data_IF_031584032399
#
_entry.id   IF_031584032399
#
_cell.length_a   1.000
_cell.length_b   1.000
_cell.length_c   1.000
_cell.angle_alpha   90.00
_cell.angle_beta   90.00
_cell.angle_gamma   90.00
#
_symmetry.space_group_name_H-M   'P 1'
#
loop_
_entity.id
_entity.type
_entity.pdbx_description
1 polymer ?
#
# COMPACT_ATOMS: atom_id res chain seq x y z
N UNK A 1 17.16 17.09 -6.63
CA UNK A 1 15.94 16.74 -6.56
C UNK A 1 16.07 15.33 -7.20
N UNK A 2 16.08 14.49 -6.98
CA UNK A 2 15.72 13.10 -7.27
C UNK A 2 15.33 13.02 -8.85
N UNK A 3 15.94 12.06 -9.86
CA UNK A 3 15.06 11.99 -11.22
C UNK A 3 14.01 10.22 -10.79
N UNK A 4 12.82 11.24 -10.46
CA UNK A 4 11.94 9.85 -10.43
C UNK A 4 11.18 10.02 -11.66
N UNK A 5 10.71 8.44 -11.80
CA UNK A 5 10.22 8.28 -12.94
C UNK A 5 9.04 7.53 -12.63
N UNK A 6 8.37 7.51 -13.49
CA UNK A 6 6.90 7.08 -13.28
C UNK A 6 6.32 5.53 -15.00
N UNK A 7 5.58 4.65 -14.10
CA UNK A 7 4.66 4.32 -15.33
C UNK A 7 3.00 3.90 -14.85
N UNK A 8 2.63 3.44 -15.43
CA UNK A 8 1.18 3.40 -15.43
C UNK A 8 1.21 2.17 -15.57
N UNK A 9 0.22 1.27 -14.92
CA UNK A 9 0.21 -0.67 -14.59
C UNK A 9 -1.20 -0.85 -14.43
N UNK A 10 -1.78 -2.12 -15.06
CA UNK A 10 -3.20 -2.49 -14.43
C UNK A 10 -2.75 -3.36 -13.34
N UNK A 11 -4.05 -3.10 -12.60
CA UNK A 11 -4.60 -4.05 -11.19
C UNK A 11 -6.10 -4.98 -11.64
N UNK A 12 -6.29 -6.11 -11.00
CA UNK A 12 -7.76 -6.27 -10.42
C UNK A 12 -8.74 -5.40 -10.28
N UNK A 13 -7.67 -4.46 -9.80
CA UNK A 13 -8.65 -3.11 -8.74
C UNK A 13 -8.46 -1.87 -9.33
N UNK A 14 -8.02 -1.82 -11.08
CA UNK A 14 -7.84 -1.16 -11.65
C UNK A 14 -6.86 -0.54 -11.86
N UNK A 15 -6.35 0.41 -12.85
CA UNK A 15 -5.09 1.11 -13.71
C UNK A 15 -4.64 2.02 -12.39
N UNK A 16 -3.44 1.46 -11.91
CA UNK A 16 -1.95 2.02 -10.78
C UNK A 16 -1.55 2.63 -11.45
N UNK A 17 -0.57 3.21 -10.13
CA UNK A 17 0.67 3.97 -10.92
C UNK A 17 2.28 3.64 -9.94
N UNK A 18 3.20 3.64 -10.54
CA UNK A 18 4.32 3.45 -9.93
C UNK A 18 5.54 4.51 -9.66
N UNK A 19 5.95 4.71 -9.09
CA UNK A 19 6.89 5.78 -9.49
C UNK A 19 8.20 5.25 -8.39
N UNK A 20 9.07 5.36 -9.33
CA UNK A 20 10.78 5.03 -8.77
C UNK A 20 12.18 5.89 -8.61
N UNK A 21 12.68 5.88 -7.99
CA UNK A 21 14.55 6.33 -8.11
C UNK A 21 15.56 5.82 -8.65
N UNK A 22 17.08 6.32 -8.43
CA UNK A 22 17.58 5.01 -8.83
C UNK A 22 17.74 4.05 -7.51
N UNK A 23 17.27 4.65 -6.30
CA UNK A 23 17.21 3.48 -5.15
C UNK A 23 16.16 2.58 -4.38
N UNK A 24 15.13 3.01 -5.31
CA UNK A 24 13.74 2.07 -5.42
C UNK A 24 12.63 2.51 -5.40
N UNK A 25 11.55 1.94 -5.26
CA UNK A 25 9.96 2.72 -5.21
C UNK A 25 9.76 3.46 -4.19
N UNK A 26 9.58 4.54 -5.03
CA UNK A 26 9.20 6.07 -4.33
C UNK A 26 7.70 6.25 -3.65
N UNK A 27 6.73 5.30 -4.72
CA UNK A 27 5.85 5.54 -4.40
C UNK A 27 4.47 4.84 -5.19
N UNK A 28 3.48 4.07 -4.81
CA UNK A 28 2.36 3.40 -5.48
C UNK A 28 1.47 4.20 -5.47
N UNK A 29 0.65 4.33 -6.15
CA UNK A 29 -0.74 5.44 -6.79
C UNK A 29 -1.91 4.37 -6.63
N UNK A 30 -2.94 3.64 -6.10
CA UNK A 30 -4.03 2.98 -6.31
C UNK A 30 -5.11 3.96 -7.01
N UNK A 31 -5.70 3.04 -7.95
CA UNK A 31 -6.72 3.39 -9.13
C UNK A 31 -7.40 4.59 -8.30
N UNK A 32 -7.58 5.48 -9.31
CA UNK A 32 -8.54 6.50 -9.11
C UNK A 32 -9.55 6.52 -10.22
N UNK A 33 -10.62 7.42 -9.98
CA UNK A 33 -11.98 7.29 -11.51
C UNK A 33 -11.25 7.31 -12.81
N UNK A 34 -10.22 7.45 -13.17
CA UNK A 34 -9.78 7.69 -14.72
C UNK A 34 -8.08 7.66 -14.30
N UNK A 35 -7.23 7.07 -15.61
CA UNK A 35 -5.73 7.27 -16.10
C UNK A 35 -5.58 8.75 -15.25
N UNK A 36 -6.38 9.84 -16.01
CA UNK A 36 -5.66 11.12 -15.73
C UNK A 36 -5.59 11.85 -14.80
N UNK A 37 -6.51 11.27 -13.43
CA UNK A 37 -6.46 10.94 -12.02
C UNK A 37 -5.75 10.76 -11.51
N UNK A 38 -5.02 9.57 -12.13
CA UNK A 38 -4.17 8.78 -11.37
C UNK A 38 -2.93 9.30 -11.67
N UNK A 39 -2.59 9.54 -12.40
CA UNK A 39 -1.77 10.37 -13.28
C UNK A 39 -1.07 11.57 -12.21
N UNK A 40 -2.20 12.33 -12.53
CA UNK A 40 -2.35 13.71 -11.55
C UNK A 40 -2.29 13.47 -9.96
N UNK A 41 -2.74 12.60 -9.61
CA UNK A 41 -2.37 12.42 -8.00
C UNK A 41 -0.46 12.11 -8.03
N UNK A 42 0.05 11.43 -8.92
CA UNK A 42 1.62 11.53 -8.75
C UNK A 42 2.24 12.16 -8.81
N UNK A 43 1.63 12.99 -10.13
CA UNK A 43 1.96 14.30 -10.00
C UNK A 43 2.17 15.71 -9.12
N UNK A 44 1.45 15.48 -8.04
CA UNK A 44 0.79 16.18 -7.40
C UNK A 44 1.37 16.12 -6.31
N UNK A 45 1.88 15.21 -6.07
CA UNK A 45 3.11 14.05 -5.01
C UNK A 45 4.33 14.25 -5.24
N UNK A 46 4.76 14.71 -6.48
CA UNK A 46 6.06 14.25 -7.30
C UNK A 46 6.13 15.59 -8.35
N UNK A 47 6.35 16.73 -8.26
CA UNK A 47 6.07 17.52 -9.41
C UNK A 47 7.11 17.54 -11.06
N UNK A 48 8.27 16.75 -10.63
CA UNK A 48 8.97 16.30 -11.56
C UNK A 48 8.90 15.06 -12.44
N UNK A 49 8.07 14.28 -11.73
CA UNK A 49 7.97 12.83 -12.03
C UNK A 49 7.94 12.78 -13.74
N UNK A 50 8.86 11.84 -14.43
CA UNK A 50 8.91 11.83 -15.91
C UNK A 50 8.24 10.22 -16.27
N UNK A 51 7.42 10.62 -17.17
CA UNK A 51 7.00 8.79 -17.65
C UNK A 51 7.69 8.36 -18.40
N UNK A 52 8.29 7.09 -18.45
CA UNK A 52 9.24 6.20 -18.71
C UNK A 52 8.89 4.61 -18.77
N UNK A 53 9.32 3.96 -19.70
CA UNK A 53 8.96 2.48 -19.26
C UNK A 53 10.08 2.34 -18.19
N UNK A 54 9.51 1.42 -17.55
CA UNK A 54 9.95 0.93 -15.99
C UNK A 54 11.25 -0.28 -16.46
N UNK A 55 12.43 -0.02 -15.75
CA UNK A 55 13.15 -1.06 -15.68
C UNK A 55 12.86 -2.49 -15.38
N UNK A 56 13.78 -3.62 -15.63
CA UNK A 56 13.64 -4.81 -14.99
C UNK A 56 13.16 -4.98 -13.24
N UNK A 57 13.70 -4.32 -12.47
CA UNK A 57 13.69 -4.59 -11.21
C UNK A 57 12.41 -3.77 -11.11
N UNK A 58 11.64 -2.77 -11.69
CA UNK A 58 10.30 -2.28 -11.14
C UNK A 58 9.14 -3.11 -11.84
N UNK A 59 9.84 -3.75 -13.46
CA UNK A 59 8.83 -4.93 -14.25
C UNK A 59 8.43 -5.92 -13.40
N UNK A 60 9.72 -6.46 -12.55
CA UNK A 60 9.58 -7.24 -11.28
C UNK A 60 8.08 -6.98 -10.38
N UNK A 61 8.57 -5.87 -9.59
CA UNK A 61 7.91 -5.39 -8.78
C UNK A 61 6.48 -5.45 -9.28
N UNK A 62 5.88 -4.59 -10.77
CA UNK A 62 4.80 -4.57 -10.88
C UNK A 62 4.17 -6.03 -11.28
N UNK A 63 4.68 -6.91 -12.03
CA UNK A 63 4.26 -8.35 -12.10
C UNK A 63 3.85 -9.03 -10.75
N UNK A 64 4.72 -8.55 -9.78
CA UNK A 64 4.34 -9.42 -8.59
C UNK A 64 3.20 -8.63 -7.83
N UNK A 65 3.13 -7.28 -8.01
CA UNK A 65 1.89 -6.58 -7.12
C UNK A 65 0.98 -6.63 -8.11
N UNK A 66 0.87 -7.03 -9.54
CA UNK A 66 -0.30 -7.54 -10.09
C UNK A 66 -1.11 -9.33 -9.77
N UNK A 67 0.32 -9.97 -9.65
CA UNK A 67 -0.07 -11.24 -9.14
C UNK A 67 -0.89 -11.68 -8.32
N UNK A 68 -0.28 -10.54 -6.65
CA UNK A 68 -1.14 -10.39 -5.76
C UNK A 68 -2.22 -9.63 -5.84
N UNK A 69 -2.79 -8.47 -6.80
CA UNK A 69 -3.83 -8.36 -6.80
C UNK A 69 -5.04 -8.84 -7.97
N UNK A 70 -4.55 -9.91 -8.64
CA UNK A 70 -4.90 -11.38 -8.87
C UNK A 70 -5.31 -12.74 -7.75
N UNK A 71 -4.78 -12.26 -6.71
CA UNK A 71 -5.41 -13.13 -5.47
C UNK A 71 -3.88 -14.18 -5.66
N UNK A 72 -2.96 -14.24 -6.40
CA UNK A 72 -2.05 -15.45 -6.17
C UNK A 72 -0.99 -14.81 -4.82
N UNK A 73 -0.36 -15.64 -3.96
CA UNK A 73 0.21 -15.03 -2.49
C UNK A 73 1.84 -14.17 -3.29
N UNK A 74 2.14 -13.30 -2.70
CA UNK A 74 3.42 -12.62 -3.04
C UNK A 74 3.10 -11.49 -1.84
N UNK A 75 4.40 -12.00 -1.12
CA UNK A 75 5.11 -11.12 0.44
C UNK A 75 5.64 -9.88 0.16
N UNK A 76 6.35 -9.51 -1.18
CA UNK A 76 6.34 -7.98 -1.69
C UNK A 76 7.72 -7.37 -0.78
N UNK A 77 8.25 -8.40 0.20
CA UNK A 77 8.88 -8.05 1.53
C UNK A 77 10.02 -7.42 0.66
N UNK A 78 10.94 -7.92 0.00
CA UNK A 78 12.60 -7.67 -0.36
C UNK A 78 11.99 -6.65 -1.64
N UNK A 79 11.33 -6.05 -1.75
CA UNK A 79 11.38 -5.15 -3.01
C UNK A 79 11.32 -3.76 -2.68
N UNK A 80 12.36 -2.96 -2.92
CA UNK A 80 13.45 -1.95 -2.51
C UNK A 80 12.65 -0.66 -2.07
N UNK A 81 12.71 -0.15 -1.37
CA UNK A 81 11.55 0.95 -1.08
C UNK A 81 12.58 2.25 -0.79
N UNK A 82 12.48 3.63 -1.57
CA UNK A 82 13.08 4.71 -1.36
C UNK A 82 12.32 5.85 -0.35
N UNK A 83 11.98 5.43 0.90
CA UNK A 83 11.05 6.24 1.70
C UNK A 83 12.14 7.55 2.63
N UNK A 84 13.09 7.51 1.65
CA UNK A 84 13.84 8.86 2.66
C UNK A 84 13.17 10.36 2.43
N UNK A 85 12.03 10.43 2.30
CA UNK A 85 11.52 11.56 2.52
C UNK A 85 10.31 11.06 3.47
N UNK A 86 9.97 9.75 3.93
CA UNK A 86 9.16 9.90 4.78
C UNK A 86 9.65 9.82 6.53
N UNK A 87 9.21 10.47 7.13
CA UNK A 87 9.45 10.54 8.72
C UNK A 87 9.80 9.32 9.24
N UNK A 88 11.15 9.22 10.46
CA UNK A 88 11.71 7.97 10.76
C UNK A 88 10.36 6.90 11.70
N UNK A 89 9.93 7.78 12.32
CA UNK A 89 8.60 6.74 12.96
C UNK A 89 7.86 6.32 11.92
N UNK A 90 7.29 6.78 10.87
CA UNK A 90 6.66 6.09 9.76
C UNK A 90 7.40 4.91 9.02
N UNK A 91 8.53 5.26 8.72
CA UNK A 91 9.13 3.93 8.50
C UNK A 91 9.41 2.84 9.00
N UNK A 92 9.63 3.22 10.31
CA UNK A 92 9.27 1.86 11.47
C UNK A 92 7.96 1.50 11.32
N UNK A 93 7.05 2.08 11.10
CA UNK A 93 5.58 1.90 11.25
C UNK A 93 5.67 1.00 10.18
N UNK A 94 6.05 0.76 8.87
CA UNK A 94 5.84 0.93 7.28
C UNK A 94 6.79 -0.82 7.57
N UNK A 95 8.31 -0.68 8.16
CA UNK A 95 8.81 -2.12 8.36
C UNK A 95 7.64 -3.13 8.90
N UNK A 96 7.10 -3.08 9.95
CA UNK A 96 6.41 -3.70 10.88
C UNK A 96 5.31 -4.24 9.76
N UNK A 97 4.99 -3.13 9.00
CA UNK A 97 3.39 -3.32 8.43
C UNK A 97 3.95 -4.31 7.17
N UNK A 98 4.88 -4.53 6.63
CA UNK A 98 5.39 -5.22 5.44
C UNK A 98 5.69 -6.73 6.07
N UNK A 99 5.87 -6.85 7.49
CA UNK A 99 6.02 -8.26 7.82
C UNK A 99 4.37 -9.10 8.46
N UNK A 100 3.15 -8.54 7.47
CA UNK A 100 2.18 -8.85 7.77
C UNK A 100 1.97 -9.48 6.55
N UNK A 101 2.04 -10.58 6.14
CA UNK A 101 1.84 -11.73 5.22
C UNK A 101 0.42 -11.52 4.53
N UNK A 102 0.43 -11.82 2.93
CA UNK A 102 -1.27 -11.78 2.48
C UNK A 102 -2.10 -12.60 3.25
N UNK A 103 -3.11 -12.42 3.11
CA UNK A 103 -4.15 -13.05 4.00
C UNK A 103 -4.05 -13.11 5.12
N UNK A 104 -3.37 -12.05 5.93
CA UNK A 104 -3.34 -12.28 7.28
C UNK A 104 -3.52 -10.62 7.68
N UNK A 105 -3.72 -10.23 9.34
CA UNK A 105 -4.18 -8.81 9.56
C UNK A 105 -3.04 -8.62 10.80
N UNK A 106 -3.40 -7.20 10.96
CA UNK A 106 -2.94 -6.91 12.42
C UNK A 106 -3.69 -5.65 12.97
N UNK A 107 -3.69 -5.19 14.50
CA UNK A 107 -4.26 -4.33 14.78
C UNK A 107 -2.91 -3.03 14.63
N UNK A 108 -3.51 -1.55 14.75
CA UNK A 108 -2.93 -0.54 15.07
C UNK A 108 -2.20 -0.66 16.39
N UNK A 109 -2.91 -1.38 17.17
CA UNK A 109 -2.58 -1.43 18.46
C UNK A 109 -1.67 -2.61 18.89
N UNK A 110 -1.38 -3.73 17.75
CA UNK A 110 -0.19 -4.63 17.40
C UNK A 110 1.02 -3.89 16.94
N UNK A 111 0.80 -3.01 15.84
CA UNK A 111 1.72 -2.18 15.86
C UNK A 111 2.27 -1.30 16.53
N UNK A 112 1.71 -0.52 16.85
CA UNK A 112 1.89 0.24 18.04
C UNK A 112 2.98 -0.53 19.84
N UNK A 113 2.54 -1.78 19.92
CA UNK A 113 3.23 -2.60 20.63
C UNK A 113 4.55 -2.95 20.16
N UNK A 114 4.46 -2.77 19.22
CA UNK A 114 5.78 -3.28 18.77
C UNK A 114 6.71 -2.12 18.63
N UNK A 115 6.30 -0.56 19.06
CA UNK A 115 7.09 0.56 18.42
C UNK A 115 6.92 1.07 19.97
N UNK A 116 6.82 0.62 21.58
CA UNK A 116 7.00 0.63 22.23
C UNK A 116 5.86 1.02 23.18
N UNK A 117 4.38 1.03 22.74
CA UNK A 117 3.52 1.21 23.72
C UNK A 117 1.85 1.43 22.64
N UNK A 118 0.77 0.68 23.45
CA UNK A 118 -0.61 0.86 23.11
C UNK A 118 -0.90 2.31 22.47
N UNK A 119 -0.40 3.09 23.27
CA UNK A 119 -0.55 4.98 23.37
C UNK A 119 -0.27 5.03 21.64
N UNK A 120 0.75 5.01 21.44
CA UNK A 120 1.15 4.86 19.86
C UNK A 120 -0.28 4.50 18.80
N UNK A 121 -1.23 3.76 19.00
CA UNK A 121 -2.10 3.38 17.88
C UNK A 121 -2.57 4.68 16.96
N UNK A 122 -2.81 5.46 17.94
CA UNK A 122 -3.47 6.57 16.78
C UNK A 122 -2.40 7.54 15.43
N UNK A 123 -0.78 7.75 16.18
CA UNK A 123 0.24 8.10 15.31
C UNK A 123 0.44 6.72 14.60
N UNK A 124 0.34 5.73 14.47
CA UNK A 124 0.30 4.28 13.62
C UNK A 124 -0.97 4.60 12.60
N UNK A 125 -1.45 4.98 12.83
CA UNK A 125 -3.09 5.39 12.04
C UNK A 125 -2.61 6.33 11.00
N UNK A 126 -2.06 7.61 11.80
CA UNK A 126 -1.48 8.73 11.22
C UNK A 126 -0.58 8.36 10.05
N UNK A 127 0.64 7.81 10.15
CA UNK A 127 1.32 7.14 9.27
C UNK A 127 1.17 6.04 8.25
N UNK A 128 0.41 5.33 8.54
CA UNK A 128 -0.67 4.34 7.55
C UNK A 128 -1.36 5.40 6.83
N UNK A 129 -1.91 6.26 6.79
CA UNK A 129 -3.07 7.33 5.95
C UNK A 129 -1.82 7.90 4.76
N UNK A 130 -0.59 8.05 5.45
CA UNK A 130 0.42 8.66 4.87
C UNK A 130 1.10 7.72 3.59
N UNK A 131 1.13 6.84 4.04
CA UNK A 131 1.84 5.35 3.10
C UNK A 131 2.10 5.84 1.71
N UNK A 132 3.30 6.04 1.21
CA UNK A 132 3.48 6.51 -0.29
C UNK A 132 2.95 5.04 -1.09
N UNK A 133 3.01 3.92 -0.79
CA UNK A 133 3.83 2.50 -1.26
C UNK A 133 2.69 1.85 -0.73
N UNK A 134 0.99 1.68 -1.03
CA UNK A 134 0.47 0.99 -1.22
C UNK A 134 0.42 -0.21 -1.49
N UNK A 135 0.14 -1.38 -1.31
CA UNK A 135 0.24 -2.29 -2.08
C UNK A 135 1.58 -3.30 -1.51
N UNK A 136 3.07 -2.55 -1.75
CA UNK A 136 3.84 -2.67 -1.36
C UNK A 136 4.05 -2.62 0.18
N UNK A 137 4.04 -1.69 0.88
CA UNK A 137 3.69 -1.22 2.26
C UNK A 137 2.05 -1.94 2.08
N UNK A 138 1.49 -2.75 3.29
CA UNK A 138 -0.09 -3.20 3.06
C UNK A 138 -1.07 -2.55 3.86
N UNK A 139 -1.20 -1.74 4.16
CA UNK A 139 -1.96 -0.55 4.96
C UNK A 139 -3.35 -0.93 5.07
N UNK A 140 -3.26 -1.82 4.10
CA UNK A 140 -5.17 -2.53 4.04
C UNK A 140 -5.19 -3.83 5.12
N UNK A 141 -3.90 -4.23 5.11
CA UNK A 141 -4.15 -5.57 6.35
C UNK A 141 -3.85 -4.86 7.72
N UNK A 142 -3.92 -3.07 7.62
CA UNK A 142 -4.17 -3.13 9.61
C UNK A 142 -5.11 -2.47 9.55
N UNK A 143 -5.91 -3.01 10.74
CA UNK A 143 -7.15 -3.19 10.84
C UNK A 143 -7.21 -2.02 12.27
N UNK A 144 -8.74 -1.59 12.66
CA UNK A 144 -8.75 -1.17 14.18
C UNK A 144 -9.07 -2.28 15.63
N UNK A 145 -9.25 -2.00 16.59
CA UNK A 145 -9.51 -2.42 17.08
C UNK A 145 -10.84 -3.70 16.89
N UNK A 146 -10.64 -4.93 17.59
CA UNK A 146 -12.13 -5.87 17.44
C UNK A 146 -12.02 -6.05 16.04
N UNK A 147 -11.14 -5.83 15.00
CA UNK A 147 -11.23 -6.65 13.62
C UNK A 147 -11.96 -5.74 12.36
N UNK A 148 -12.78 -4.31 13.13
CA UNK A 148 -13.15 -3.15 12.35
C UNK A 148 -12.26 -2.68 11.42
N UNK A 149 -12.89 -2.22 9.98
CA UNK A 149 -11.69 -2.11 9.20
C UNK A 149 -10.95 -0.79 9.07
N UNK A 150 -11.43 -0.35 9.67
CA UNK A 150 -11.12 1.39 10.44
C UNK A 150 -11.21 2.30 9.00
N UNK A 151 -10.10 3.20 8.85
CA UNK A 151 -9.69 4.32 8.38
C UNK A 151 -8.84 4.00 6.65
N UNK A 152 -9.46 4.20 5.91
CA UNK A 152 -8.43 3.63 4.36
C UNK A 152 -8.20 5.24 3.25
N UNK A 153 -7.38 5.89 3.57
CA UNK A 153 -7.28 7.12 2.83
C UNK A 153 -7.80 6.95 1.30
N UNK A 154 -7.00 5.96 0.62
CA UNK A 154 -7.56 5.57 -0.95
C UNK A 154 -8.44 6.02 -1.01
N UNK A 155 -8.66 5.77 -2.96
CA UNK A 155 -9.88 6.16 -3.38
C UNK A 155 -11.01 5.39 -3.64
N UNK A 156 -12.08 4.86 -3.16
CA UNK A 156 -12.75 4.10 -2.43
C UNK A 156 -13.10 3.69 -1.50
N UNK A 157 -11.96 4.24 -0.40
CA UNK A 157 -12.18 4.37 1.13
C UNK A 157 -11.76 2.73 1.43
N UNK A 158 -12.90 2.59 2.55
CA UNK A 158 -12.93 1.22 3.10
C UNK A 158 -13.28 0.13 2.25
N UNK A 159 -14.14 0.29 1.32
CA UNK A 159 -14.72 -0.64 0.26
C UNK A 159 -13.22 -1.22 -0.10
N UNK A 160 -12.62 -0.53 -1.29
CA UNK A 160 -11.38 -0.79 -1.55
C UNK A 160 -10.10 -1.69 -0.63
N UNK A 161 -10.46 -1.03 0.64
CA UNK A 161 -9.45 -2.20 1.55
C UNK A 161 -10.11 -3.18 1.86
N UNK A 162 -11.23 -3.22 1.94
CA UNK A 162 -12.40 -4.73 1.83
C UNK A 162 -12.02 -5.57 0.63
N UNK A 163 -11.87 -4.77 -0.62
CA UNK A 163 -11.84 -5.52 -1.70
C UNK A 163 -10.25 -6.47 -1.59
N UNK A 164 -9.52 -5.30 -1.30
CA UNK A 164 -7.90 -5.93 -1.24
C UNK A 164 -8.10 -6.94 -0.54
N UNK A 165 -8.38 -6.86 0.95
CA UNK A 165 -7.99 -8.22 1.63
C UNK A 165 -9.63 -9.55 1.62
N UNK A 166 -10.39 -9.15 0.87
CA UNK A 166 -11.21 -10.33 0.02
C UNK A 166 -9.95 -11.00 -0.90
N UNK A 167 -9.52 -10.35 -2.13
CA UNK A 167 -8.38 -10.49 -3.11
C UNK A 167 -6.95 -12.04 -2.39
N UNK A 168 -6.80 -11.12 -1.29
CA UNK A 168 -5.77 -12.00 -0.29
C UNK A 168 -6.55 -13.01 0.18
N UNK A 169 -7.68 -13.10 0.47
CA UNK A 169 -8.34 -14.76 1.05
C UNK A 169 -8.25 -13.74 2.60
N UNK A 170 -7.99 -12.81 3.52
CA UNK A 170 -8.15 -12.38 4.67
C UNK A 170 -9.70 -12.59 5.31
N UNK A 171 -9.67 -13.28 6.23
CA UNK A 171 -10.95 -12.82 7.10
C UNK A 171 -10.92 -11.75 7.77
N UNK A 172 -12.20 -10.79 7.52
CA UNK A 172 -12.07 -9.69 8.45
C UNK A 172 -13.91 -10.08 8.96
N UNK A 173 -13.80 -9.43 10.31
CA UNK A 173 -15.16 -9.95 11.30
C UNK A 173 -16.57 -9.58 10.99
N UNK A 174 -16.29 -8.37 9.31
CA UNK A 174 -17.72 -7.94 8.64
C UNK A 174 -17.68 -8.06 7.50
N UNK A 175 -17.02 -8.74 6.59
CA UNK A 175 -17.63 -9.76 5.85
C UNK A 175 -18.97 -10.88 5.50
N UNK A 176 -19.95 -10.30 5.08
CA UNK A 176 -21.16 -11.13 5.41
C UNK A 176 -20.79 -12.32 4.38
N UNK A 177 -20.32 -13.27 4.63
CA UNK A 177 -20.49 -14.39 3.92
C UNK A 177 -21.37 -14.66 2.58
N UNK A 178 -20.68 -14.83 1.44
CA UNK A 178 -21.37 -14.69 0.33
C UNK A 178 -22.82 -16.17 0.61
N UNK A 179 -22.70 -16.23 1.58
CA UNK A 179 -23.35 -18.13 1.82
C UNK A 179 -23.99 -17.95 3.33
N UNK A 180 -24.16 -16.77 3.71
CA UNK A 180 -24.78 -16.62 5.05
C UNK A 180 -26.87 -15.97 4.31
#
# INVERSE_FOLDING_TARGET
>A
MSDVRFALFDTAIGRSGIAWSARGIVAVQLPLPSEAQTRGRLQQRYPSLIEAPPPAVVEAAITRMVALMDGHQNDLTDIALDLGDSPEFNRRVYAIAREILPGNTMTYGDIAKRLGGVDLSRQVGQAMGQNPCPIIVPCHRVLAAGGKPGGFSANGGVDTKLKMLAIEGAYVNHTPSLFD
#
